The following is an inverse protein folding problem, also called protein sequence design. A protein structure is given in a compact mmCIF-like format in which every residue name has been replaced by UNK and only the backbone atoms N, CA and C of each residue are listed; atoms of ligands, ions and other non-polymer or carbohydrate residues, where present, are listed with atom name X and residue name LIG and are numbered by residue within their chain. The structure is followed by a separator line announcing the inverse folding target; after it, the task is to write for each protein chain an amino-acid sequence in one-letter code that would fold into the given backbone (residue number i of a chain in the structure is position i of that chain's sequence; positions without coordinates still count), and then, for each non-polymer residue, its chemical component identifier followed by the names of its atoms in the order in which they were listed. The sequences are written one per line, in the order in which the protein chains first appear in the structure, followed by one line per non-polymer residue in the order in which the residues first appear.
data_IF_758279912967
#
_entry.id   IF_758279912967
#
_cell.length_a   1.000
_cell.length_b   1.000
_cell.length_c   1.000
_cell.angle_alpha   90.00
_cell.angle_beta   90.00
_cell.angle_gamma   90.00
#
_symmetry.space_group_name_H-M   'P 1'
#
loop_
_entity.id
_entity.type
_entity.pdbx_description
1 polymer ?
#
# COMPACT_ATOMS: atom_id res chain seq x y z
N UNK A 1 -13.72 12.81 9.16
CA UNK A 1 -12.60 12.18 10.28
C UNK A 1 -12.62 10.84 10.00
N UNK A 2 -10.95 10.40 10.29
CA UNK A 2 -10.53 9.32 9.37
C UNK A 2 -10.01 8.58 11.09
N UNK A 3 -10.90 7.56 11.54
CA UNK A 3 -10.72 6.64 12.78
C UNK A 3 -9.07 5.35 12.28
N UNK A 4 -8.18 5.84 13.18
CA UNK A 4 -7.28 4.62 12.91
C UNK A 4 -7.91 3.52 13.36
N UNK A 5 -7.77 2.48 13.06
CA UNK A 5 -8.37 1.19 13.84
C UNK A 5 -7.49 0.63 14.30
N UNK A 6 -6.40 0.88 14.33
CA UNK A 6 -5.05 -0.04 15.21
C UNK A 6 -4.80 1.18 16.39
N UNK A 7 -6.06 2.08 16.68
CA UNK A 7 -5.71 3.49 17.86
C UNK A 7 -5.89 2.23 19.36
N UNK A 8 -5.15 2.30 20.04
CA UNK A 8 -5.10 1.55 21.43
C UNK A 8 -3.98 0.28 21.38
N UNK A 9 -3.73 -0.37 20.19
CA UNK A 9 -2.88 -1.28 20.24
C UNK A 9 -1.71 -1.17 20.68
N UNK A 10 -1.08 -1.99 21.30
CA UNK A 10 0.73 -1.88 21.71
C UNK A 10 1.51 -2.19 20.22
N UNK A 11 2.54 -1.70 20.16
CA UNK A 11 3.33 -1.79 19.33
C UNK A 11 3.51 -3.04 18.18
N UNK A 12 3.90 -3.91 19.65
CA UNK A 12 3.79 -5.50 19.47
C UNK A 12 2.78 -6.02 19.16
N UNK A 13 1.53 -5.72 19.35
CA UNK A 13 0.26 -6.17 18.66
C UNK A 13 -0.31 -5.82 17.57
N UNK A 14 0.77 -4.83 16.72
CA UNK A 14 0.52 -4.02 15.31
C UNK A 14 1.88 -4.26 14.96
N UNK A 15 2.55 -5.52 14.75
CA UNK A 15 4.00 -5.80 13.57
C UNK A 15 3.43 -6.53 12.54
N UNK A 16 3.37 -6.04 11.85
CA UNK A 16 3.36 -7.03 10.26
C UNK A 16 4.54 -8.36 10.47
N UNK A 17 5.46 -8.53 10.85
CA UNK A 17 6.33 -9.74 11.50
C UNK A 17 5.70 -10.65 12.39
N UNK A 18 4.72 -9.96 12.75
CA UNK A 18 3.62 -11.03 13.91
C UNK A 18 2.84 -11.74 12.73
N UNK A 19 2.88 -13.12 12.53
CA UNK A 19 1.57 -13.85 11.60
C UNK A 19 0.31 -13.78 12.55
N UNK A 20 0.41 -13.88 13.42
CA UNK A 20 -0.86 -13.72 14.00
C UNK A 20 -2.11 -12.03 13.60
N UNK A 21 -1.00 -11.31 13.21
CA UNK A 21 -1.73 -9.95 12.65
C UNK A 21 -2.14 -10.23 11.25
N UNK A 22 -2.07 -11.04 10.27
CA UNK A 22 -2.60 -11.40 9.11
C UNK A 22 -4.08 -11.30 8.67
N UNK A 23 -5.15 -11.97 9.98
CA UNK A 23 -6.23 -11.63 9.94
C UNK A 23 -6.53 -10.45 10.18
N UNK A 24 -5.85 -9.71 11.13
CA UNK A 24 -6.33 -8.19 11.26
C UNK A 24 -5.91 -7.01 10.20
N UNK A 25 -5.04 -7.13 9.37
CA UNK A 25 -4.60 -7.25 8.49
C UNK A 25 -5.60 -7.13 7.06
N UNK A 26 -6.07 -8.16 7.00
CA UNK A 26 -6.74 -8.59 5.84
C UNK A 26 -8.48 -7.89 6.04
N UNK A 27 -8.71 -8.20 7.34
CA UNK A 27 -10.22 -7.41 7.84
C UNK A 27 -10.09 -5.74 7.66
N UNK A 28 -8.95 -5.00 8.00
CA UNK A 28 -8.54 -3.81 7.98
C UNK A 28 -8.24 -3.09 6.77
N UNK A 29 -7.98 -4.44 5.76
CA UNK A 29 -7.92 -4.01 4.54
C UNK A 29 -9.15 -3.16 3.66
N UNK A 30 -10.25 -4.01 3.53
CA UNK A 30 -11.54 -3.52 3.44
C UNK A 30 -12.15 -2.03 3.23
N UNK A 31 -11.27 -1.51 4.64
CA UNK A 31 -11.50 -0.02 4.38
C UNK A 31 -10.41 0.99 3.51
N UNK A 32 -11.51 1.76 3.44
CA UNK A 32 -10.47 2.96 2.03
C UNK A 32 -9.77 3.38 2.64
N UNK A 33 -8.28 3.77 1.69
CA UNK A 33 -6.99 4.35 2.63
C UNK A 33 -6.34 3.65 2.50
N UNK A 34 -5.07 4.00 3.18
CA UNK A 34 -3.90 3.64 2.86
C UNK A 34 -3.51 2.57 4.48
N UNK A 35 -2.56 1.64 4.56
CA UNK A 35 -1.81 1.70 5.56
C UNK A 35 -0.61 2.05 6.09
N UNK A 36 -0.33 2.57 6.98
CA UNK A 36 1.18 3.44 7.42
C UNK A 36 2.09 2.68 7.87
N UNK A 37 3.42 2.29 7.45
CA UNK A 37 4.06 1.32 8.70
C UNK A 37 5.05 1.66 8.17
N UNK A 38 6.03 1.56 9.08
CA UNK A 38 7.35 1.78 10.30
C UNK A 38 8.13 0.96 9.30
N UNK A 39 9.53 1.58 9.11
CA UNK A 39 10.31 0.81 8.82
C UNK A 39 11.05 -0.72 9.16
N UNK A 40 10.37 -0.38 10.53
CA UNK A 40 10.61 -1.68 11.59
C UNK A 40 9.34 -2.72 11.33
N UNK A 41 8.54 -2.67 10.73
CA UNK A 41 7.35 -3.23 10.62
C UNK A 41 5.84 -3.07 11.33
N UNK A 42 6.16 -2.07 12.46
CA UNK A 42 4.79 -1.52 12.82
C UNK A 42 4.03 -0.42 12.30
N UNK A 43 2.87 -1.17 12.74
CA UNK A 43 1.69 -0.28 11.42
C UNK A 43 1.24 0.80 12.38
N UNK A 44 1.38 2.25 11.56
CA UNK A 44 1.04 3.04 12.59
C UNK A 44 -0.22 3.61 12.19
N UNK A 45 -1.15 3.05 11.11
CA UNK A 45 -2.37 3.40 11.05
C UNK A 45 -2.83 2.59 9.89
N UNK A 46 -4.06 2.49 9.86
CA UNK A 46 -4.61 2.13 8.62
C UNK A 46 -5.89 3.03 8.03
N UNK A 47 -6.71 2.79 6.74
CA UNK A 47 -7.61 3.53 6.64
C UNK A 47 -7.14 5.33 6.40
N UNK A 48 -6.11 5.31 5.93
CA UNK A 48 -4.93 6.78 5.70
C UNK A 48 -5.18 7.76 4.22
N UNK A 49 -6.23 8.53 4.18
CA UNK A 49 -5.89 9.56 2.66
C UNK A 49 -4.93 9.73 2.81
N UNK A 50 -3.68 9.71 1.29
CA UNK A 50 -2.56 9.87 1.29
C UNK A 50 -3.20 11.12 0.51
N UNK A 51 -2.45 12.67 0.78
CA UNK A 51 -2.31 13.69 0.17
C UNK A 51 -1.08 14.15 -0.11
N UNK A 52 -0.47 13.54 -1.53
CA UNK A 52 0.68 14.19 -2.23
C UNK A 52 0.65 15.49 -2.57
N UNK A 53 1.89 16.09 -2.00
CA UNK A 53 2.37 17.06 -2.64
C UNK A 53 2.14 17.66 -4.23
N UNK A 54 2.76 16.91 -4.57
CA UNK A 54 2.83 16.72 -6.38
C UNK A 54 2.26 15.83 -7.35
N UNK A 55 1.96 15.95 -8.12
CA UNK A 55 1.08 15.11 -8.90
C UNK A 55 1.68 13.88 -9.22
N UNK A 56 1.62 12.44 -9.86
CA UNK A 56 2.49 11.69 -9.80
C UNK A 56 3.60 11.85 -11.32
N UNK A 57 4.71 11.38 -11.29
CA UNK A 57 5.29 11.28 -12.15
C UNK A 57 4.62 10.54 -13.62
N UNK A 58 5.46 10.39 -15.01
CA UNK A 58 5.32 9.44 -15.63
C UNK A 58 5.20 8.35 -15.40
N UNK A 59 3.41 7.95 -15.47
CA UNK A 59 3.18 6.49 -14.83
C UNK A 59 2.80 5.73 -16.27
N UNK A 60 2.68 4.76 -16.40
CA UNK A 60 1.98 3.67 -17.24
C UNK A 60 0.87 3.97 -17.42
N UNK A 61 0.64 3.39 -18.60
CA UNK A 61 -1.27 3.96 -18.83
C UNK A 61 -2.08 2.54 -18.26
N UNK A 62 -2.97 2.97 -18.05
CA UNK A 62 -3.99 1.89 -17.46
C UNK A 62 -3.79 1.84 -15.31
N UNK A 63 -2.87 2.85 -15.06
CA UNK A 63 -2.77 2.90 -13.41
C UNK A 63 -3.99 3.66 -12.96
N UNK A 64 -4.54 3.48 -12.08
CA UNK A 64 -5.60 4.18 -11.38
C UNK A 64 -5.30 5.20 -10.37
N UNK A 65 -5.96 5.81 -9.88
CA UNK A 65 -5.87 6.92 -8.71
C UNK A 65 -5.18 6.60 -7.45
N UNK A 66 -4.85 5.64 -6.95
CA UNK A 66 -3.97 5.16 -5.82
C UNK A 66 -2.72 4.51 -6.41
N UNK A 67 -2.46 4.22 -7.29
CA UNK A 67 -1.28 4.19 -8.05
C UNK A 67 -0.94 5.41 -8.31
N UNK A 68 -1.14 6.38 -8.56
CA UNK A 68 -0.70 8.18 -9.05
C UNK A 68 -0.84 8.34 -7.87
N UNK A 69 -1.79 8.33 -6.64
CA UNK A 69 -1.13 8.42 -5.21
C UNK A 69 0.22 8.06 -4.70
N UNK A 70 0.43 6.83 -4.81
CA UNK A 70 1.82 6.22 -4.00
C UNK A 70 2.69 6.11 -4.85
N UNK A 71 2.50 6.16 -6.20
CA UNK A 71 3.84 7.21 -6.48
C UNK A 71 4.22 8.42 -6.36
N UNK A 72 3.34 9.34 -6.22
CA UNK A 72 3.49 10.78 -5.79
C UNK A 72 3.60 10.53 -4.53
N UNK A 73 3.73 10.18 -3.89
CA UNK A 73 4.18 9.96 -2.41
C UNK A 73 5.43 10.08 -2.40
N UNK A 74 6.31 8.46 -3.05
CA UNK A 74 7.20 7.90 -2.96
C UNK A 74 8.17 8.66 -3.81
N UNK A 75 8.29 9.92 -4.61
CA UNK A 75 8.67 10.69 -5.26
C UNK A 75 9.22 11.82 -3.94
N UNK A 76 8.10 12.08 -2.98
CA UNK A 76 8.48 13.43 -2.42
C UNK A 76 8.82 12.78 -0.78
N UNK A 77 8.81 11.35 -0.71
CA UNK A 77 9.30 10.98 0.40
C UNK A 77 10.58 9.97 0.15
N UNK A 78 11.07 9.33 1.76
CA UNK A 78 12.38 8.64 1.33
C UNK A 78 11.00 6.77 1.61
N UNK A 79 9.85 7.03 1.56
CA UNK A 79 8.89 5.59 1.64
C UNK A 79 9.14 4.69 0.67
N UNK A 80 8.99 3.54 0.95
CA UNK A 80 8.30 2.66 -0.52
C UNK A 80 7.17 2.99 -0.40
N UNK A 81 6.13 2.62 -1.44
CA UNK A 81 4.97 2.48 -1.55
C UNK A 81 4.54 1.18 -2.32
N UNK A 82 3.35 0.26 -1.93
CA UNK A 82 2.78 -0.40 -2.35
C UNK A 82 1.48 -0.45 -2.24
N UNK A 83 0.83 -1.05 -3.77
CA UNK A 83 -0.19 -0.88 -4.21
C UNK A 83 -0.72 -2.47 -4.37
N UNK A 84 -1.74 -2.83 -3.79
CA UNK A 84 -2.65 -3.55 -4.25
C UNK A 84 -3.83 -3.59 -4.92
N UNK A 85 -3.70 -4.36 -6.41
CA UNK A 85 -5.09 -3.73 -7.14
C UNK A 85 -6.19 -4.54 -6.57
N UNK A 86 -7.02 -4.24 -6.92
CA UNK A 86 -8.64 -4.94 -5.90
C UNK A 86 -9.04 -5.63 -7.48
N UNK A 87 -9.19 -5.40 -8.23
CA UNK A 87 -9.47 -5.94 -9.57
C UNK A 87 -8.25 -7.37 -10.45
N UNK A 88 -7.18 -7.03 -10.09
CA UNK A 88 -6.30 -8.08 -10.79
C UNK A 88 -5.52 -8.82 -9.28
N UNK A 89 -5.60 -8.57 -8.01
CA UNK A 89 -4.74 -8.49 -7.29
C UNK A 89 -3.09 -8.30 -7.58
N UNK A 90 -2.86 -8.07 -8.76
CA UNK A 90 -1.43 -7.65 -8.58
C UNK A 90 -0.54 -6.56 -7.97
N UNK A 91 0.83 -6.53 -7.61
CA UNK A 91 1.26 -5.62 -6.27
C UNK A 91 2.33 -4.72 -7.29
N UNK A 92 2.15 -3.85 -7.17
CA UNK A 92 3.36 -2.79 -7.20
C UNK A 92 4.07 -1.93 -6.26
N UNK A 93 5.32 -1.68 -6.69
CA UNK A 93 5.96 -0.98 -6.00
C UNK A 93 6.54 0.26 -6.35
N UNK A 94 6.41 1.61 -5.51
CA UNK A 94 7.01 2.12 -6.27
C UNK A 94 8.64 3.23 -5.40
N UNK A 95 9.00 3.88 -5.68
CA UNK A 95 10.24 4.01 -5.29
C UNK A 95 10.83 5.17 -5.47
N UNK A 96 10.80 6.54 -5.34
CA UNK A 96 11.51 7.54 -5.83
C UNK A 96 10.69 8.07 -6.91
N UNK A 97 9.21 8.34 -7.00
CA UNK A 97 8.50 8.32 -7.91
C UNK A 97 8.32 7.46 -9.18
N UNK A 98 9.10 6.12 -9.30
CA UNK A 98 9.15 5.37 -10.40
C UNK A 98 8.47 3.60 -9.70
N UNK A 99 8.08 3.31 -10.81
CA UNK A 99 7.63 2.17 -10.49
C UNK A 99 8.90 1.18 -10.46
N UNK A 100 9.52 0.05 -9.30
CA UNK A 100 10.48 -0.39 -9.29
C UNK A 100 10.18 -1.89 -9.49
N UNK A 101 9.15 -2.47 -9.29
CA UNK A 101 8.16 -3.86 -9.35
C UNK A 101 6.59 -3.88 -9.19
N UNK A 102 6.50 -5.03 -10.52
CA UNK A 102 4.94 -5.68 -10.73
C UNK A 102 5.05 -6.96 -10.11
N UNK A 103 3.92 -7.34 -9.53
CA UNK A 103 3.90 -8.80 -9.32
C UNK A 103 2.19 -9.20 -9.47
N UNK A 104 2.06 -10.27 -10.40
CA UNK A 104 0.88 -10.03 -10.65
C UNK A 104 0.38 -11.30 -9.62
N UNK A 105 -0.97 -11.59 -9.05
CA UNK A 105 -1.34 -12.52 -8.37
C UNK A 105 -0.62 -14.06 -8.32
N UNK A 106 -0.56 -14.62 -7.77
CA UNK A 106 -0.27 -16.12 -7.85
C UNK A 106 -1.61 -16.79 -8.26
N UNK A 107 -1.00 -18.01 -9.20
CA UNK A 107 -2.16 -18.67 -9.51
C UNK A 107 -3.17 -18.05 -10.75
N UNK A 108 -2.81 -16.68 -11.24
CA UNK A 108 -3.69 -16.49 -12.51
C UNK A 108 -2.49 -17.16 -13.58
N UNK A 109 -3.01 -17.35 -14.94
CA UNK A 109 -2.00 -17.60 -15.85
C UNK A 109 -1.93 -16.46 -16.36
N UNK A 110 -0.58 -16.20 -17.03
CA UNK A 110 -0.16 -14.99 -17.46
C UNK A 110 -0.94 -15.20 -18.90
N UNK A 111 -1.58 -13.35 -19.19
CA UNK A 111 -1.77 -13.57 -20.11
C UNK A 111 -1.31 -14.47 -21.29
N UNK A 112 -2.51 -14.84 -22.54
CA UNK A 112 -2.23 -15.39 -23.24
C UNK A 112 -1.10 -14.59 -24.29
N UNK A 113 -0.29 -15.80 -24.00
CA UNK A 113 1.32 -15.15 -25.15
C UNK A 113 1.24 -15.88 -26.55
#
# INVERSE_FOLDING_TARGET
MVINPFRGYSEEEKSILDPSLEETVKEFSTIDGAFIIRGDGVIMSAGTFLRPEKDAPNLPSGLGARHAAAAALSETTASLAIVVSQSTGSVTLFKGGGMVMSLEKPGNPPAAR
#
